data_IF_586676719683
#
_entry.id   IF_586676719683
#
_cell.length_a   1.000
_cell.length_b   1.000
_cell.length_c   1.000
_cell.angle_alpha   90.00
_cell.angle_beta   90.00
_cell.angle_gamma   90.00
#
_symmetry.space_group_name_H-M   'P 1'
#
loop_
_entity.id
_entity.type
_entity.pdbx_description
1 polymer ?
#
# COMPACT_ATOMS: atom_id res chain seq x y z
N UNK A 1 8.17 -71.95 -24.95
CA UNK A 1 6.91 -72.12 -23.70
C UNK A 1 7.87 -73.30 -23.29
N UNK A 2 8.12 -73.25 -21.94
CA UNK A 2 7.67 -73.15 -21.03
C UNK A 2 8.95 -72.64 -19.85
N UNK A 3 8.97 -71.83 -18.72
CA UNK A 3 9.95 -71.25 -17.45
C UNK A 3 10.52 -73.01 -16.43
N UNK A 4 11.31 -72.57 -16.17
CA UNK A 4 12.36 -71.76 -15.42
C UNK A 4 12.86 -72.62 -14.17
N UNK A 5 13.79 -72.27 -13.46
CA UNK A 5 14.18 -71.97 -11.69
C UNK A 5 15.11 -72.41 -12.05
N UNK A 6 16.35 -71.40 -11.88
CA UNK A 6 18.28 -71.82 -10.97
C UNK A 6 17.75 -70.84 -9.59
N UNK A 7 18.62 -71.71 -8.86
CA UNK A 7 19.46 -70.69 -7.58
C UNK A 7 20.09 -72.02 -6.60
N UNK A 8 21.62 -72.22 -7.06
CA UNK A 8 22.38 -72.76 -5.90
C UNK A 8 23.79 -72.09 -6.30
N UNK A 9 24.02 -71.83 -4.82
CA UNK A 9 25.43 -71.77 -4.07
C UNK A 9 26.55 -70.99 -4.23
N UNK A 10 27.49 -70.10 -4.12
CA UNK A 10 28.01 -69.87 -3.03
C UNK A 10 30.02 -70.17 -3.64
N UNK A 11 30.46 -68.81 -3.13
CA UNK A 11 31.97 -69.05 -2.83
C UNK A 11 32.82 -67.96 -2.43
N UNK A 12 33.27 -67.72 -0.99
CA UNK A 12 34.05 -66.76 -0.20
C UNK A 12 35.66 -67.04 -0.67
N UNK A 13 36.01 -65.50 -1.04
CA UNK A 13 37.47 -65.72 -0.82
C UNK A 13 37.74 -64.18 -0.30
N UNK A 14 38.51 -63.96 1.61
CA UNK A 14 39.53 -62.90 1.46
C UNK A 14 40.95 -62.55 1.34
N UNK A 15 40.78 -61.46 0.93
CA UNK A 15 42.14 -61.13 1.89
C UNK A 15 42.59 -59.54 1.96
N UNK A 16 42.96 -58.89 2.77
CA UNK A 16 43.56 -57.41 3.08
C UNK A 16 44.65 -57.35 2.27
N UNK A 17 44.30 -55.40 1.91
CA UNK A 17 46.20 -54.45 1.95
C UNK A 17 45.70 -53.40 2.21
N UNK A 18 46.52 -53.01 2.78
CA UNK A 18 46.43 -51.48 3.43
C UNK A 18 47.20 -50.21 2.47
N UNK A 19 46.68 -49.27 1.69
CA UNK A 19 47.50 -48.04 1.29
C UNK A 19 47.58 -47.00 1.86
N UNK A 20 48.25 -46.33 2.66
CA UNK A 20 48.30 -44.98 2.85
C UNK A 20 48.80 -44.69 1.77
N UNK A 21 48.42 -43.34 1.29
CA UNK A 21 48.66 -42.13 0.30
C UNK A 21 48.37 -41.02 1.15
N UNK A 22 49.47 -40.18 1.33
CA UNK A 22 49.36 -38.91 1.99
C UNK A 22 49.21 -38.22 0.84
N UNK A 23 47.65 -37.22 1.24
CA UNK A 23 46.95 -36.10 0.20
C UNK A 23 47.12 -34.72 0.98
N UNK A 24 48.55 -34.48 0.63
CA UNK A 24 48.76 -33.08 1.36
C UNK A 24 47.39 -32.06 0.97
N UNK A 25 47.16 -31.61 1.96
CA UNK A 25 45.82 -30.59 2.03
C UNK A 25 46.53 -29.63 1.89
N UNK A 26 46.42 -29.20 0.38
CA UNK A 26 46.22 -27.70 -0.04
C UNK A 26 44.66 -26.96 0.14
N UNK A 27 44.94 -26.31 1.39
CA UNK A 27 43.10 -25.58 1.71
C UNK A 27 43.51 -24.40 0.62
N UNK A 28 42.49 -24.83 -0.66
CA UNK A 28 42.49 -23.30 -1.64
C UNK A 28 41.51 -22.94 -0.64
N UNK A 29 41.84 -21.81 0.75
CA UNK A 29 40.63 -20.87 0.80
C UNK A 29 40.27 -20.05 -0.28
N UNK A 30 38.85 -20.48 -0.91
CA UNK A 30 38.03 -19.99 -1.65
C UNK A 30 37.89 -18.53 -0.67
N UNK A 31 38.67 -17.57 -1.03
CA UNK A 31 37.39 -16.19 -0.60
C UNK A 31 36.32 -16.07 -1.16
N UNK A 32 35.61 -16.16 -0.26
CA UNK A 32 34.56 -15.27 -0.30
C UNK A 32 33.49 -14.84 -0.76
N UNK A 33 34.06 -13.55 -1.77
CA UNK A 33 33.84 -12.05 -2.46
C UNK A 33 32.86 -11.56 -1.23
N UNK A 34 33.05 -11.01 -0.23
CA UNK A 34 32.33 -10.65 0.50
C UNK A 34 31.54 -9.69 -0.04
N UNK A 35 30.52 -9.75 -1.03
CA UNK A 35 29.13 -9.03 -1.11
C UNK A 35 28.22 -9.46 -0.47
N UNK A 36 27.54 -8.67 0.33
CA UNK A 36 26.71 -8.77 1.47
C UNK A 36 25.71 -8.28 0.39
N UNK A 37 24.68 -9.89 0.52
CA UNK A 37 23.48 -9.85 -0.02
C UNK A 37 22.52 -8.91 0.35
N UNK A 38 22.56 -7.67 -0.58
CA UNK A 38 21.52 -6.87 -0.29
C UNK A 38 20.04 -7.66 -0.12
N UNK A 39 19.63 -7.75 0.72
CA UNK A 39 18.06 -8.12 1.08
C UNK A 39 17.33 -7.91 0.45
N UNK A 40 16.85 -8.35 -0.03
CA UNK A 40 15.50 -7.92 -1.24
C UNK A 40 14.43 -7.33 -0.21
N UNK A 41 13.30 -6.02 0.06
CA UNK A 41 12.56 -5.52 0.24
C UNK A 41 11.34 -5.65 -0.23
N UNK A 42 10.64 -6.08 0.94
CA UNK A 42 8.73 -6.44 0.31
C UNK A 42 8.45 -5.13 -0.11
N UNK A 43 7.98 -5.40 -1.46
CA UNK A 43 7.54 -4.06 -2.33
C UNK A 43 6.06 -4.38 -3.15
N UNK A 44 5.06 -3.60 -3.30
CA UNK A 44 4.06 -3.55 -3.83
C UNK A 44 4.04 -4.10 -5.26
N UNK A 45 3.13 -5.15 -5.22
CA UNK A 45 3.22 -6.21 -6.55
C UNK A 45 2.17 -5.11 -7.74
N UNK A 46 2.83 -4.30 -8.22
CA UNK A 46 2.34 -3.18 -9.23
C UNK A 46 1.65 -3.97 -10.58
N UNK A 47 0.75 -3.16 -11.47
CA UNK A 47 0.65 -3.37 -12.53
C UNK A 47 1.56 -2.64 -13.25
N UNK A 48 1.29 -2.26 -14.45
CA UNK A 48 1.59 -1.60 -15.75
C UNK A 48 1.65 0.14 -15.78
N UNK A 49 0.38 0.10 -14.72
CA UNK A 49 0.26 1.65 -14.56
C UNK A 49 0.11 2.66 -15.50
N UNK A 50 -0.15 1.69 -16.25
CA UNK A 50 -0.64 2.54 -18.23
C UNK A 50 -1.74 3.41 -18.05
N UNK A 51 -1.17 4.89 -18.12
CA UNK A 51 -2.14 5.77 -18.66
C UNK A 51 -1.94 6.42 -19.83
N UNK A 52 -2.94 6.78 -20.18
CA UNK A 52 -3.55 7.50 -21.92
C UNK A 52 -3.99 8.77 -21.73
N UNK A 53 -3.60 10.08 -21.91
CA UNK A 53 -3.53 11.29 -22.20
C UNK A 53 -4.06 11.93 -22.84
N UNK A 54 -4.85 13.08 -23.22
CA UNK A 54 -5.47 13.29 -24.68
C UNK A 54 -4.42 14.79 -24.50
N UNK A 55 -3.42 15.66 -25.35
CA UNK A 55 -2.72 16.69 -25.53
C UNK A 55 -3.15 17.44 -26.76
N UNK A 56 -2.94 18.42 -27.35
CA UNK A 56 -2.57 19.26 -28.37
C UNK A 56 -2.10 18.13 -29.50
N UNK A 57 -0.97 17.36 -29.36
CA UNK A 57 -0.37 16.71 -30.42
C UNK A 57 -0.80 15.22 -30.57
N UNK A 58 -2.06 15.03 -29.75
CA UNK A 58 -2.08 13.51 -30.28
C UNK A 58 -2.73 12.88 -28.61
N UNK A 59 -2.10 11.60 -28.16
CA UNK A 59 -2.43 10.76 -27.40
C UNK A 59 -1.14 10.98 -26.15
N UNK A 60 -0.53 11.54 -25.44
CA UNK A 60 0.45 11.06 -24.03
C UNK A 60 0.46 9.73 -23.83
N UNK A 61 1.16 8.77 -23.76
CA UNK A 61 0.93 7.32 -22.91
C UNK A 61 2.21 7.05 -21.95
N UNK A 62 2.00 6.71 -20.99
CA UNK A 62 3.38 6.41 -19.93
C UNK A 62 3.08 5.03 -19.10
N UNK A 63 4.14 4.35 -18.95
CA UNK A 63 3.65 3.41 -18.05
C UNK A 63 4.91 3.23 -17.11
N UNK A 64 4.93 2.32 -16.08
CA UNK A 64 6.07 1.85 -14.78
C UNK A 64 6.44 0.85 -15.69
N UNK A 65 8.04 1.17 -15.26
CA UNK A 65 9.43 0.38 -15.39
C UNK A 65 9.11 -0.05 -14.03
N UNK A 66 8.80 -1.47 -13.71
CA UNK A 66 8.77 -2.31 -12.38
C UNK A 66 10.17 -2.71 -12.21
N UNK A 67 9.67 -2.46 -10.81
CA UNK A 67 11.65 -2.95 -10.10
C UNK A 67 12.20 -4.29 -9.90
N UNK A 68 10.84 -5.29 -10.87
CA UNK A 68 11.23 -6.85 -11.02
C UNK A 68 11.89 -6.95 -12.36
N UNK A 69 11.81 -5.67 -13.40
CA UNK A 69 12.13 -5.86 -14.82
C UNK A 69 13.70 -5.33 -14.87
N UNK A 70 14.33 -5.88 -15.57
CA UNK A 70 16.10 -5.79 -15.97
C UNK A 70 15.80 -4.25 -16.37
N UNK A 71 17.16 -3.85 -16.69
CA UNK A 71 17.56 -2.57 -17.84
C UNK A 71 17.25 -3.11 -18.80
N UNK A 72 17.71 -4.06 -19.27
CA UNK A 72 17.21 -4.16 -20.49
C UNK A 72 15.94 -5.05 -21.38
N UNK A 73 14.97 -4.59 -20.60
CA UNK A 73 13.55 -4.69 -21.14
C UNK A 73 13.37 -3.25 -21.98
N UNK A 74 12.38 -4.09 -22.82
CA UNK A 74 11.83 -2.65 -24.05
C UNK A 74 10.29 -3.48 -23.74
N UNK A 75 9.98 -2.05 -24.55
CA UNK A 75 8.10 -2.10 -24.81
C UNK A 75 7.55 -2.06 -25.89
N UNK A 76 6.58 -2.55 -26.69
CA UNK A 76 5.95 -2.67 -27.36
C UNK A 76 4.19 -1.37 -27.46
N UNK A 77 4.12 -0.55 -27.51
CA UNK A 77 2.70 0.21 -27.58
C UNK A 77 1.91 -0.30 -28.30
N UNK A 78 0.80 -0.79 -27.96
CA UNK A 78 -1.09 -1.14 -28.64
C UNK A 78 -1.47 -0.18 -28.94
N UNK A 79 -2.55 0.06 -30.08
CA UNK A 79 -3.71 0.88 -29.55
C UNK A 79 -4.69 0.50 -30.55
N UNK A 80 -5.49 -0.12 -30.04
CA UNK A 80 -6.70 -0.84 -30.59
C UNK A 80 -6.26 -1.85 -30.95
N UNK A 81 -5.70 -2.96 -30.48
CA UNK A 81 -4.86 -4.16 -30.67
C UNK A 81 -4.26 -3.56 -32.15
N UNK A 82 -3.51 -3.33 -32.59
CA UNK A 82 -2.55 -2.87 -33.17
C UNK A 82 -1.17 -2.17 -32.79
N UNK A 83 0.24 -2.92 -32.66
CA UNK A 83 1.12 -2.11 -32.42
C UNK A 83 1.25 -1.13 -33.24
N UNK A 84 2.08 0.04 -32.59
CA UNK A 84 2.16 1.74 -33.04
C UNK A 84 3.75 1.54 -33.52
N UNK A 85 4.53 1.37 -32.68
CA UNK A 85 6.42 1.16 -32.74
C UNK A 85 6.74 0.42 -33.55
N UNK A 86 7.68 0.56 -34.68
CA UNK A 86 8.29 -0.02 -35.76
C UNK A 86 9.23 -1.02 -34.86
N UNK A 87 10.25 -0.93 -33.99
CA UNK A 87 11.38 -1.56 -32.95
C UNK A 87 10.63 -1.15 -31.15
N UNK A 88 11.08 -2.15 -30.76
CA UNK A 88 10.96 -2.05 -28.98
C UNK A 88 11.70 -0.72 -28.60
N UNK A 89 10.71 0.12 -27.65
CA UNK A 89 11.21 1.12 -27.02
C UNK A 89 12.38 0.92 -26.29
N UNK A 90 13.26 1.58 -25.37
CA UNK A 90 14.20 1.01 -24.89
C UNK A 90 14.75 1.90 -23.82
N UNK A 91 14.32 2.98 -24.87
CA UNK A 91 15.16 4.71 -24.05
C UNK A 91 14.27 5.27 -22.96
N UNK A 92 12.92 4.47 -22.55
CA UNK A 92 11.65 5.80 -22.32
C UNK A 92 10.49 4.23 -21.75
N UNK A 93 9.93 4.73 -21.09
CA UNK A 93 8.45 4.23 -20.58
C UNK A 93 7.18 5.41 -20.89
N UNK A 94 7.32 5.91 -22.03
CA UNK A 94 6.31 6.71 -22.53
C UNK A 94 6.19 6.49 -23.66
N UNK A 95 5.47 7.33 -24.77
CA UNK A 95 5.10 7.18 -25.84
C UNK A 95 4.52 8.39 -26.49
N UNK A 96 4.43 9.17 -27.25
CA UNK A 96 3.23 10.05 -28.35
C UNK A 96 2.84 9.71 -29.38
N UNK A 97 1.65 9.30 -29.26
CA UNK A 97 0.64 8.85 -30.11
C UNK A 97 0.25 10.14 -30.94
N UNK A 98 0.54 10.81 -32.49
CA UNK A 98 0.01 11.53 -33.10
C UNK A 98 -1.13 11.08 -33.76
N UNK A 99 -1.94 9.99 -33.58
CA UNK A 99 -2.95 9.45 -34.54
C UNK A 99 -3.89 8.98 -33.58
N UNK A 100 -3.73 9.29 -31.88
CA UNK A 100 -4.32 8.83 -31.04
C UNK A 100 -5.44 9.92 -30.83
N UNK A 101 -6.81 9.70 -30.47
CA UNK A 101 -7.76 9.91 -30.38
C UNK A 101 -8.77 9.56 -29.04
N UNK A 102 -9.21 10.30 -28.54
CA UNK A 102 -10.80 10.16 -27.11
C UNK A 102 -11.09 8.88 -26.99
N UNK A 103 -10.90 8.27 -28.05
CA UNK A 103 -11.82 6.64 -28.18
C UNK A 103 -10.92 5.47 -28.25
N UNK A 104 -9.29 5.89 -27.93
CA UNK A 104 -8.53 4.71 -28.73
C UNK A 104 -8.91 4.20 -27.08
N UNK A 105 -7.99 3.24 -27.04
CA UNK A 105 -7.35 1.92 -26.08
C UNK A 105 -6.17 1.49 -26.22
N UNK A 106 -5.45 1.41 -25.07
CA UNK A 106 -4.04 1.77 -25.08
C UNK A 106 -3.65 0.27 -24.39
N UNK A 107 -2.46 -0.47 -25.05
CA UNK A 107 -1.73 -1.34 -24.36
C UNK A 107 -0.26 -1.62 -24.47
N UNK A 108 0.58 -2.06 -23.09
CA UNK A 108 1.94 -2.17 -23.71
C UNK A 108 1.56 -3.58 -22.85
N UNK A 109 3.24 -4.40 -23.96
CA UNK A 109 3.64 -5.57 -23.89
C UNK A 109 5.09 -5.47 -23.54
N UNK A 110 5.65 -5.91 -22.66
CA UNK A 110 7.20 -5.46 -22.55
C UNK A 110 7.90 -6.63 -23.22
N UNK A 111 8.95 -6.58 -23.37
CA UNK A 111 9.89 -7.49 -24.58
C UNK A 111 11.30 -8.13 -23.50
N UNK A 112 11.25 -8.98 -23.55
CA UNK A 112 12.16 -9.81 -22.68
C UNK A 112 13.18 -10.71 -23.30
N UNK A 113 14.19 -10.23 -23.70
CA UNK A 113 15.57 -11.04 -24.52
C UNK A 113 14.70 -11.47 -25.77
N UNK A 114 14.13 -10.93 -26.16
CA UNK A 114 13.19 -10.46 -27.66
C UNK A 114 12.06 -11.22 -28.00
N UNK A 115 11.72 -12.11 -26.24
CA UNK A 115 10.08 -12.30 -26.59
C UNK A 115 8.97 -11.35 -26.25
N UNK A 116 8.67 -11.23 -26.83
CA UNK A 116 7.37 -10.72 -26.22
C UNK A 116 6.22 -10.74 -24.99
N UNK A 117 6.18 -10.51 -24.06
CA UNK A 117 5.27 -11.00 -22.74
C UNK A 117 3.75 -10.85 -23.16
N UNK A 118 2.79 -10.94 -21.58
CA UNK A 118 1.15 -10.94 -22.10
C UNK A 118 1.35 -9.43 -21.89
N UNK A 119 0.05 -9.11 -22.57
CA UNK A 119 -1.11 -7.61 -22.47
C UNK A 119 -0.68 -7.39 -21.05
N UNK A 120 -0.36 -5.69 -20.97
CA UNK A 120 -1.13 -4.71 -19.86
C UNK A 120 -2.32 -4.72 -19.61
N UNK A 121 -2.90 -4.66 -18.69
CA UNK A 121 -4.51 -3.57 -18.55
C UNK A 121 -4.64 -2.97 -19.78
N UNK A 122 -6.00 -2.44 -19.80
CA UNK A 122 -6.02 -1.53 -21.22
C UNK A 122 -6.27 -0.14 -20.42
N UNK A 123 -5.77 0.87 -20.92
CA UNK A 123 -6.29 2.09 -20.58
C UNK A 123 -6.98 2.69 -22.05
N UNK A 124 -8.12 3.66 -21.32
CA UNK A 124 -8.59 4.46 -22.21
C UNK A 124 -8.09 5.74 -22.41
N UNK A 125 -8.32 6.46 -22.33
CA UNK A 125 -7.88 8.09 -23.24
C UNK A 125 -8.80 9.75 -21.98
N UNK A 126 -7.71 9.60 -20.95
CA UNK A 126 -8.24 10.91 -20.18
C UNK A 126 -8.44 12.07 -20.95
N UNK A 127 -9.49 12.68 -21.16
CA UNK A 127 -9.70 13.97 -22.01
C UNK A 127 -9.48 15.46 -21.85
N UNK A 128 -9.26 15.32 -20.19
CA UNK A 128 -8.56 16.12 -19.28
C UNK A 128 -6.93 15.80 -18.66
N UNK A 129 -6.24 16.87 -18.43
CA UNK A 129 -4.57 16.18 -18.25
C UNK A 129 -4.83 15.92 -16.56
N UNK A 130 -5.62 15.48 -16.37
CA UNK A 130 -6.02 14.92 -14.70
C UNK A 130 -7.43 14.13 -14.36
N UNK A 131 -7.51 13.24 -13.81
CA UNK A 131 -8.61 11.96 -13.99
C UNK A 131 -9.17 12.07 -12.40
N UNK A 132 -10.78 12.45 -12.57
CA UNK A 132 -11.37 13.38 -11.67
C UNK A 132 -11.68 11.43 -10.66
N UNK A 133 -12.07 11.95 -9.74
CA UNK A 133 -12.21 10.50 -8.72
C UNK A 133 -13.52 10.77 -7.97
N UNK A 134 -14.98 11.05 -7.86
CA UNK A 134 -16.10 11.68 -7.71
C UNK A 134 -15.96 11.68 -6.39
N UNK A 135 -16.03 12.03 -4.91
CA UNK A 135 -16.22 12.06 -3.65
C UNK A 135 -17.69 11.98 -3.21
N UNK A 136 -17.67 11.18 -2.04
CA UNK A 136 -18.87 10.88 -1.13
C UNK A 136 -18.88 11.70 -0.49
N UNK A 137 -18.90 13.67 -0.53
CA UNK A 137 -18.66 14.42 0.32
C UNK A 137 -19.80 14.14 1.63
N UNK A 138 -19.28 13.61 2.89
CA UNK A 138 -19.79 13.96 3.89
C UNK A 138 -21.38 14.95 4.40
N UNK A 139 -21.78 14.45 5.14
CA UNK A 139 -22.67 15.85 5.77
C UNK A 139 -22.05 16.09 6.70
N UNK A 140 -22.41 17.84 6.97
CA UNK A 140 -21.89 18.93 7.73
C UNK A 140 -22.14 18.36 9.60
N UNK A 141 -22.42 18.41 10.59
CA UNK A 141 -22.97 18.77 11.89
C UNK A 141 -22.85 19.68 12.31
N UNK A 142 -23.55 19.63 14.07
CA UNK A 142 -23.32 20.77 14.81
C UNK A 142 -22.33 19.62 16.06
N UNK A 143 -21.29 20.91 16.79
CA UNK A 143 -20.85 20.11 18.05
C UNK A 143 -21.70 20.60 19.47
N UNK A 144 -21.36 20.22 20.72
CA UNK A 144 -22.06 20.18 21.33
C UNK A 144 -22.55 21.64 21.96
N UNK A 145 -21.38 22.49 21.37
CA UNK A 145 -21.80 23.90 21.93
C UNK A 145 -22.52 24.53 20.76
N UNK A 146 -23.30 24.36 19.93
CA UNK A 146 -24.15 24.67 18.56
C UNK A 146 -23.21 25.06 17.54
N UNK A 147 -22.14 25.10 17.51
CA UNK A 147 -21.36 25.46 16.46
C UNK A 147 -21.28 24.26 14.84
N UNK A 148 -22.04 25.04 14.02
CA UNK A 148 -22.15 24.29 12.57
C UNK A 148 -20.61 23.70 12.27
N UNK A 149 -20.44 22.85 11.01
CA UNK A 149 -19.08 22.78 10.69
C UNK A 149 -19.72 21.95 8.99
N UNK A 150 -19.14 21.96 8.10
CA UNK A 150 -18.69 21.42 6.76
C UNK A 150 -17.42 20.55 7.01
N UNK A 151 -17.70 19.57 5.62
CA UNK A 151 -16.26 18.67 5.60
C UNK A 151 -15.38 19.45 3.93
N UNK A 152 -14.50 19.46 4.23
CA UNK A 152 -13.99 19.29 3.22
C UNK A 152 -12.37 18.08 2.72
N UNK A 153 -12.39 17.63 1.85
CA UNK A 153 -11.29 16.61 1.33
C UNK A 153 -9.60 17.38 1.92
N UNK A 154 -8.66 16.65 2.45
CA UNK A 154 -7.52 16.76 3.13
C UNK A 154 -6.58 15.92 2.40
N UNK A 155 -5.64 15.66 3.76
CA UNK A 155 -4.62 14.68 3.19
C UNK A 155 -5.07 13.06 2.76
N UNK A 156 -4.08 13.05 2.07
CA UNK A 156 -4.54 11.47 1.44
C UNK A 156 -3.26 10.65 1.57
N UNK A 157 -2.93 9.20 1.34
CA UNK A 157 -2.05 8.14 1.66
C UNK A 157 -2.87 7.47 -0.07
N UNK A 158 -1.79 6.29 -0.20
CA UNK A 158 -2.49 5.70 -1.03
C UNK A 158 -1.74 4.27 -0.80
N UNK A 159 -2.41 2.97 -1.54
CA UNK A 159 -2.19 1.44 -0.99
C UNK A 159 -2.84 0.87 -2.11
N UNK A 160 -2.42 0.11 -2.56
CA UNK A 160 -3.14 -0.99 -2.90
C UNK A 160 -4.03 -2.47 -1.99
N UNK A 161 -5.71 -2.21 -1.85
CA UNK A 161 -6.23 -2.31 -0.89
C UNK A 161 -6.84 -3.93 -1.24
N UNK A 162 -6.59 -4.30 -2.27
CA UNK A 162 -7.31 -5.81 -2.94
C UNK A 162 -6.57 -7.05 -3.65
N UNK A 163 -5.50 -6.14 -3.40
CA UNK A 163 -3.79 -6.92 -4.23
C UNK A 163 -4.19 -7.08 -5.70
N UNK A 164 -4.80 -6.19 -6.85
CA UNK A 164 -5.08 -5.85 -8.03
C UNK A 164 -3.99 -5.02 -8.69
N UNK A 165 -3.19 -4.45 -7.82
CA UNK A 165 -2.02 -3.69 -8.45
C UNK A 165 -1.98 -2.27 -8.89
N UNK A 166 -3.57 -1.86 -8.86
CA UNK A 166 -3.96 -0.34 -8.93
C UNK A 166 -3.90 0.33 -7.66
N UNK A 167 -3.61 1.60 -7.01
CA UNK A 167 -3.52 1.98 -5.75
C UNK A 167 -5.28 2.58 -5.53
N UNK A 168 -5.28 2.19 -4.34
CA UNK A 168 -6.39 2.98 -4.19
C UNK A 168 -6.58 4.39 -2.96
N UNK A 169 -7.24 5.18 -3.51
CA UNK A 169 -7.09 6.77 -2.61
C UNK A 169 -7.40 6.43 -0.77
N UNK A 170 -6.75 6.41 0.13
CA UNK A 170 -6.59 6.34 1.54
C UNK A 170 -7.61 8.18 1.41
N UNK A 171 -8.59 8.84 1.84
CA UNK A 171 -8.83 10.19 2.21
C UNK A 171 -9.25 10.64 3.45
N UNK A 172 -8.60 11.43 4.16
CA UNK A 172 -9.39 11.92 5.72
C UNK A 172 -9.83 13.24 4.87
N UNK A 173 -11.04 13.21 5.60
CA UNK A 173 -11.95 14.50 5.91
C UNK A 173 -12.04 15.14 6.90
N UNK A 174 -11.37 16.71 6.56
CA UNK A 174 -11.89 17.23 7.55
C UNK A 174 -12.82 18.39 7.92
N UNK A 175 -13.11 18.31 9.09
CA UNK A 175 -14.37 19.50 9.36
C UNK A 175 -14.19 20.75 9.40
N UNK A 176 -14.69 21.64 9.13
CA UNK A 176 -14.40 23.23 9.06
C UNK A 176 -13.89 23.98 10.37
N UNK A 177 -14.02 22.87 11.66
CA UNK A 177 -13.85 23.34 12.66
C UNK A 177 -12.88 22.42 13.22
N UNK A 178 -11.66 21.87 12.89
CA UNK A 178 -10.17 21.31 13.59
C UNK A 178 -10.31 22.37 14.16
N UNK A 179 -8.38 21.31 14.95
CA UNK A 179 -8.14 22.76 16.06
C UNK A 179 -6.95 22.60 15.62
N UNK A 180 -6.13 23.80 16.14
CA UNK A 180 -4.25 23.35 16.25
C UNK A 180 -4.78 23.18 17.80
N UNK A 181 -3.25 22.14 18.05
CA UNK A 181 -3.05 21.94 19.17
C UNK A 181 -3.27 23.36 20.63
N UNK A 182 -2.88 24.28 20.38
CA UNK A 182 -2.92 25.49 20.72
C UNK A 182 -4.35 25.91 21.08
N UNK A 183 -5.09 25.39 20.12
CA UNK A 183 -7.20 26.08 20.44
C UNK A 183 -7.46 25.47 20.68
N UNK A 184 -8.29 25.88 21.50
CA UNK A 184 -9.49 24.94 22.48
C UNK A 184 -10.66 25.20 21.37
N UNK A 185 -11.87 24.73 21.78
CA UNK A 185 -13.06 23.97 20.81
C UNK A 185 -13.30 22.62 20.42
N UNK A 186 -15.11 22.43 20.24
CA UNK A 186 -15.11 20.85 20.03
C UNK A 186 -15.07 21.19 18.61
N UNK A 187 -14.66 20.07 17.80
CA UNK A 187 -14.75 19.41 16.49
C UNK A 187 -15.56 18.45 16.06
N UNK A 188 -15.19 18.73 14.75
CA UNK A 188 -16.41 17.27 14.26
C UNK A 188 -15.66 15.94 14.17
N UNK A 189 -16.06 15.07 13.70
CA UNK A 189 -15.70 13.94 14.27
C UNK A 189 -14.73 13.19 12.67
N UNK A 190 -13.46 13.02 12.97
CA UNK A 190 -12.59 12.51 11.43
C UNK A 190 -13.14 11.20 10.84
N UNK A 191 -13.35 11.60 9.36
CA UNK A 191 -13.61 10.41 8.73
C UNK A 191 -12.24 9.94 8.13
N UNK A 192 -12.35 8.74 7.75
CA UNK A 192 -11.46 8.01 6.65
C UNK A 192 -11.82 7.48 5.83
N UNK A 193 -11.85 7.48 4.27
CA UNK A 193 -12.49 7.00 3.17
C UNK A 193 -11.43 6.33 2.28
N UNK A 194 -11.88 5.12 1.78
CA UNK A 194 -11.13 4.33 0.37
C UNK A 194 -12.38 4.57 -0.96
N UNK A 195 -10.91 4.90 -1.41
CA UNK A 195 -12.07 5.06 -2.83
C UNK A 195 -10.82 4.38 -4.16
N UNK A 196 -11.42 3.67 -5.03
CA UNK A 196 -11.02 3.38 -6.27
C UNK A 196 -11.18 4.26 -7.17
N UNK A 197 -9.98 4.66 -7.87
CA UNK A 197 -9.68 5.58 -9.15
C UNK A 197 -10.76 5.49 -10.24
N UNK A 198 -11.68 4.53 -10.05
CA UNK A 198 -12.87 5.02 -11.07
C UNK A 198 -14.24 5.72 -9.98
N UNK A 199 -13.99 6.02 -8.94
CA UNK A 199 -14.94 6.44 -7.90
C UNK A 199 -15.57 5.54 -6.76
N UNK A 200 -15.38 4.36 -7.12
CA UNK A 200 -16.27 3.64 -6.02
C UNK A 200 -15.70 3.95 -4.93
N UNK A 201 -16.91 4.00 -3.81
CA UNK A 201 -16.24 4.55 -2.52
C UNK A 201 -16.26 3.09 -2.26
N UNK A 202 -15.09 2.72 -1.13
CA UNK A 202 -15.12 1.63 -0.98
C UNK A 202 -15.55 0.78 0.56
N UNK A 203 -15.40 1.74 1.38
CA UNK A 203 -16.07 2.06 2.91
C UNK A 203 -15.88 3.39 3.25
N UNK A 204 -16.42 3.72 4.67
CA UNK A 204 -15.67 5.00 5.38
C UNK A 204 -15.28 4.85 7.07
N UNK A 205 -14.32 4.82 7.69
CA UNK A 205 -14.17 4.96 9.23
C UNK A 205 -14.32 6.25 9.63
N UNK A 206 -15.59 6.33 11.26
CA UNK A 206 -15.41 7.37 11.66
C UNK A 206 -14.99 7.25 13.25
N UNK A 207 -13.59 7.86 13.18
CA UNK A 207 -12.75 8.01 14.20
C UNK A 207 -13.83 8.55 15.55
N UNK A 208 -14.97 8.71 15.24
CA UNK A 208 -15.96 9.70 16.49
C UNK A 208 -15.34 10.64 17.52
N UNK A 209 -16.12 10.81 18.20
CA UNK A 209 -16.15 12.28 19.18
C UNK A 209 -14.78 11.74 20.11
N UNK A 210 -14.45 11.15 20.14
CA UNK A 210 -12.46 10.88 21.39
C UNK A 210 -11.43 10.93 20.49
N UNK A 211 -11.88 11.38 18.97
CA UNK A 211 -10.96 11.60 18.41
C UNK A 211 -10.62 13.01 17.60
N UNK A 212 -9.83 13.83 18.19
CA UNK A 212 -9.96 15.48 17.80
C UNK A 212 -9.41 15.43 16.45
N UNK A 213 -10.35 16.54 15.52
CA UNK A 213 -9.64 16.96 14.51
C UNK A 213 -8.48 17.87 14.01
N UNK A 214 -7.82 17.85 13.80
CA UNK A 214 -6.65 18.93 13.53
C UNK A 214 -5.27 18.21 12.74
N UNK A 215 -4.57 18.98 12.43
CA UNK A 215 -3.02 18.34 11.83
C UNK A 215 -2.36 17.63 12.75
N UNK A 216 -2.07 17.71 13.98
CA UNK A 216 -1.30 16.82 14.96
C UNK A 216 -2.14 15.96 15.53
N UNK A 217 -3.37 15.44 15.69
CA UNK A 217 -3.79 14.29 15.61
C UNK A 217 -3.72 12.94 14.97
N UNK A 218 -4.83 12.70 14.05
CA UNK A 218 -4.64 11.60 13.24
C UNK A 218 -3.51 11.67 12.50
N UNK A 219 -2.45 10.58 12.96
CA UNK A 219 -1.56 10.06 11.50
C UNK A 219 -1.94 8.78 11.01
N UNK A 220 -2.50 8.34 9.85
CA UNK A 220 -2.61 7.15 9.52
C UNK A 220 -1.66 6.88 8.44
N UNK A 221 -1.23 5.47 8.76
CA UNK A 221 -0.11 5.00 7.55
C UNK A 221 -1.16 3.81 6.87
N UNK A 222 -0.96 3.96 5.81
CA UNK A 222 -1.72 2.99 4.48
C UNK A 222 -0.19 2.19 4.23
N UNK A 223 -0.52 0.73 4.36
CA UNK A 223 1.06 -0.02 4.14
C UNK A 223 0.51 -1.75 4.17
N UNK A 224 1.29 -2.43 3.12
CA UNK A 224 1.23 -3.92 3.23
C UNK A 224 2.04 -4.21 4.48
N UNK A 225 1.32 -4.06 6.16
CA UNK A 225 2.36 -4.74 7.29
C UNK A 225 2.65 -6.18 7.23
N UNK A 226 2.01 -7.09 6.77
CA UNK A 226 2.46 -8.41 6.67
C UNK A 226 2.57 -9.24 5.95
N UNK A 227 2.74 -8.75 4.40
CA UNK A 227 3.20 -9.20 3.61
C UNK A 227 1.93 -10.24 2.81
N UNK A 228 0.67 -9.95 2.79
CA UNK A 228 -0.35 -10.63 1.71
C UNK A 228 -0.05 -9.99 0.66
N UNK A 229 0.72 -9.09 0.41
CA UNK A 229 0.26 -7.96 -1.13
C UNK A 229 -0.90 -7.56 -0.82
N UNK A 230 -1.86 -7.15 0.30
CA UNK A 230 -2.69 -5.70 0.39
C UNK A 230 -2.30 -5.02 1.07
N UNK A 231 -2.48 -3.51 1.26
CA UNK A 231 -2.32 -2.89 1.97
C UNK A 231 -3.56 -2.75 3.46
N UNK A 232 -3.26 -2.56 4.73
CA UNK A 232 -4.17 -2.29 5.43
C UNK A 232 -3.85 -0.58 6.28
N UNK A 233 -4.69 -0.71 6.97
CA UNK A 233 -4.68 1.09 7.15
C UNK A 233 -4.17 1.10 8.94
N UNK A 234 -3.49 1.61 9.48
CA UNK A 234 -2.57 1.42 11.48
C UNK A 234 -3.19 3.05 11.56
N UNK A 235 -3.77 3.66 12.18
CA UNK A 235 -3.82 5.02 13.43
C UNK A 235 -4.29 4.46 14.48
N UNK A 236 -4.13 6.04 15.13
CA UNK A 236 -4.92 6.04 16.48
C UNK A 236 -6.22 6.05 16.73
N UNK A 237 -6.97 5.42 17.23
CA UNK A 237 -8.60 5.18 17.49
C UNK A 237 -8.72 5.49 18.76
N UNK A 238 -10.15 5.49 19.01
CA UNK A 238 -11.07 5.62 20.89
C UNK A 238 -12.16 4.79 20.79
N UNK A 239 -12.31 4.76 22.11
CA UNK A 239 -13.91 4.76 22.20
C UNK A 239 -14.91 5.20 21.21
N UNK A 240 -15.58 4.84 20.40
CA UNK A 240 -17.00 4.86 19.83
C UNK A 240 -15.85 5.06 18.55
N UNK A 241 -15.03 4.69 17.67
CA UNK A 241 -14.44 4.89 16.48
C UNK A 241 -15.33 3.78 15.70
N UNK A 242 -15.79 4.00 14.86
CA UNK A 242 -16.55 3.15 13.94
C UNK A 242 -15.80 2.84 12.66
N UNK A 243 -16.18 1.32 12.58
CA UNK A 243 -15.09 0.85 11.08
C UNK A 243 -15.48 0.68 10.07
N UNK A 244 -15.04 0.70 9.15
CA UNK A 244 -15.81 0.33 7.79
C UNK A 244 -16.92 -0.57 6.85
N UNK A 245 -17.24 -1.24 7.90
CA UNK A 245 -18.23 -1.96 8.10
C UNK A 245 -19.35 -1.89 9.47
N UNK A 246 -19.36 -0.97 9.85
CA UNK A 246 -20.17 0.17 11.53
C UNK A 246 -19.99 -0.72 12.37
N UNK A 247 -18.86 -1.44 12.69
CA UNK A 247 -18.47 -1.93 13.89
C UNK A 247 -17.81 -0.63 14.76
N UNK A 248 -18.30 -1.12 16.35
CA UNK A 248 -17.85 0.43 17.38
C UNK A 248 -16.49 -0.35 18.48
N UNK A 249 -15.47 0.12 17.61
CA UNK A 249 -14.44 -0.21 18.70
C UNK A 249 -14.89 0.74 19.96
N UNK A 250 -14.25 -0.25 21.25
CA UNK A 250 -14.49 -0.20 22.89
C UNK A 250 -15.62 0.25 23.19
N UNK A 251 -16.07 1.20 23.97
CA UNK A 251 -17.42 1.90 24.47
C UNK A 251 -17.56 2.80 23.49
N UNK A 252 -19.25 2.48 22.99
CA UNK A 252 -20.28 3.37 22.09
C UNK A 252 -20.15 4.58 22.52
N UNK A 253 -20.68 4.51 24.07
CA UNK A 253 -21.07 5.63 24.38
C UNK A 253 -20.46 6.82 25.80
N UNK A 254 -19.26 6.01 25.23
CA UNK A 254 -18.32 7.41 25.95
C UNK A 254 -18.10 8.23 25.17
N UNK A 255 -18.06 9.15 26.45
CA UNK A 255 -17.74 10.85 26.01
C UNK A 255 -16.55 11.20 26.60
N UNK A 256 -15.21 11.33 26.41
CA UNK A 256 -13.83 11.68 26.88
C UNK A 256 -13.81 13.12 26.71
N UNK A 257 -14.41 14.05 25.77
CA UNK A 257 -14.41 15.43 25.58
C UNK A 257 -14.29 16.33 26.86
N UNK A 258 -13.55 17.26 27.04
CA UNK A 258 -14.10 18.05 28.21
C UNK A 258 -14.64 19.32 27.53
N UNK A 259 -14.88 20.23 28.52
CA UNK A 259 -15.29 22.01 28.37
C UNK A 259 -14.78 22.43 26.85
N UNK A 260 -13.19 21.88 26.64
CA UNK A 260 -12.53 23.40 25.75
C UNK A 260 -12.71 22.11 24.73
N UNK A 261 -13.14 20.98 24.30
CA UNK A 261 -13.24 19.91 23.67
C UNK A 261 -12.29 19.02 22.99
N UNK A 262 -11.17 18.99 24.10
CA UNK A 262 -10.36 18.24 24.52
C UNK A 262 -10.33 16.66 24.88
N UNK A 263 -9.45 15.69 24.33
CA UNK A 263 -9.77 14.49 25.15
C UNK A 263 -8.25 13.93 25.73
N UNK A 264 -8.22 14.39 27.12
CA UNK A 264 -7.30 14.11 27.70
C UNK A 264 -7.23 13.06 28.98
N UNK A 265 -8.33 12.10 29.01
CA UNK A 265 -8.57 11.00 29.59
C UNK A 265 -8.94 10.05 28.79
N UNK A 266 -9.47 9.10 29.55
CA UNK A 266 -10.17 7.80 28.74
C UNK A 266 -9.05 6.69 28.06
N UNK A 267 -9.42 5.63 27.60
CA UNK A 267 -8.34 4.56 26.58
C UNK A 267 -8.09 5.27 25.69
N UNK A 268 -6.46 4.79 24.99
CA UNK A 268 -6.44 5.39 23.70
C UNK A 268 -5.97 4.02 22.90
N UNK A 269 -6.42 3.68 21.92
CA UNK A 269 -6.23 2.52 21.31
C UNK A 269 -5.29 2.88 19.87
N UNK A 270 -4.43 2.04 19.51
CA UNK A 270 -4.59 2.00 17.55
C UNK A 270 -4.63 0.47 17.00
N UNK A 271 -5.24 0.70 16.13
CA UNK A 271 -6.01 -0.11 15.38
C UNK A 271 -5.41 -0.50 14.27
N UNK A 272 -5.42 -1.38 13.25
CA UNK A 272 -5.05 -1.91 12.20
C UNK A 272 -6.36 -2.21 11.57
N UNK A 273 -6.92 -1.96 10.58
CA UNK A 273 -8.07 -1.72 9.84
C UNK A 273 -7.74 -2.46 8.25
N UNK A 274 -8.88 -3.82 8.01
CA UNK A 274 -8.30 -4.25 6.89
C UNK A 274 -8.23 -3.58 5.44
N UNK A 275 -7.40 -3.61 4.53
CA UNK A 275 -7.66 -2.60 3.03
C UNK A 275 -9.05 -2.24 2.77
N UNK A 276 -9.60 -3.82 2.17
CA UNK A 276 -10.61 -3.97 1.26
C UNK A 276 -11.72 -3.76 1.83
N UNK A 277 -12.04 -3.47 2.56
CA UNK A 277 -13.57 -3.61 4.37
C UNK A 277 -13.50 -2.33 4.76
N UNK A 278 -11.93 -1.73 5.31
CA UNK A 278 -12.01 -0.82 6.36
C UNK A 278 -12.79 -1.38 7.82
N UNK A 279 -12.62 -3.08 7.70
CA UNK A 279 -13.37 -3.43 9.13
C UNK A 279 -12.11 -3.40 10.17
N UNK A 280 -12.19 -3.87 11.12
CA UNK A 280 -11.36 -3.53 12.47
C UNK A 280 -10.34 -5.51 12.26
N UNK A 281 -9.08 -4.91 12.28
CA UNK A 281 -8.50 -6.46 12.19
C UNK A 281 -7.81 -6.57 13.42
N UNK A 282 -7.32 -5.58 14.54
CA UNK A 282 -6.40 -5.79 15.78
C UNK A 282 -6.80 -4.49 16.65
N UNK A 283 -6.83 -4.67 17.59
CA UNK A 283 -6.88 -3.27 18.55
C UNK A 283 -5.92 -3.52 19.26
N UNK A 284 -5.22 -2.68 19.88
CA UNK A 284 -4.23 -2.62 21.24
C UNK A 284 -4.67 -1.02 21.55
N UNK A 285 -4.08 -0.71 22.81
CA UNK A 285 -3.47 0.13 23.66
C UNK A 285 -2.51 1.12 22.79
N UNK A 286 -3.08 1.95 22.61
CA UNK A 286 -2.50 2.93 22.12
C UNK A 286 -0.88 2.89 22.67
N UNK A 287 0.41 3.34 22.03
CA UNK A 287 1.75 3.46 22.92
C UNK A 287 2.31 4.43 21.83
N UNK A 288 2.96 5.22 22.68
CA UNK A 288 3.56 5.58 23.89
C UNK A 288 1.70 6.11 24.65
N UNK A 289 1.71 5.26 25.95
CA UNK A 289 0.43 6.09 26.46
C UNK A 289 0.75 7.22 26.95
N UNK A 290 -0.59 8.57 27.11
CA UNK A 290 -0.91 9.53 27.36
C UNK A 290 0.04 10.17 28.99
N UNK A 291 0.59 9.20 29.89
CA UNK A 291 0.71 9.40 31.05
C UNK A 291 -0.18 10.61 31.68
N UNK A 292 0.88 11.29 32.82
CA UNK A 292 0.10 12.39 33.28
C UNK A 292 1.21 13.50 32.45
N UNK A 293 -0.45 14.31 31.56
CA UNK A 293 -0.04 15.64 30.96
C UNK A 293 0.93 16.31 31.42
N UNK A 294 1.43 16.43 32.50
CA UNK A 294 2.39 17.23 33.50
C UNK A 294 4.17 16.96 32.66
N UNK A 295 4.06 15.70 32.18
CA UNK A 295 5.38 14.80 31.59
C UNK A 295 5.67 15.39 30.28
N UNK A 296 5.24 15.87 29.87
CA UNK A 296 5.06 16.46 28.21
C UNK A 296 5.56 17.70 28.19
N UNK A 297 5.62 18.36 29.53
CA UNK A 297 5.88 19.51 29.55
C UNK A 297 7.57 19.87 30.27
N UNK A 298 8.26 18.80 30.57
CA UNK A 298 8.97 18.64 31.70
C UNK A 298 10.53 17.84 31.23
N UNK A 299 10.71 17.17 29.94
CA UNK A 299 11.36 16.88 29.30
C UNK A 299 12.61 18.04 28.71
N UNK A 300 11.56 19.03 28.31
CA UNK A 300 12.35 20.17 27.81
C UNK A 300 13.34 21.30 28.90
N UNK A 301 13.69 20.86 29.58
CA UNK A 301 13.49 21.68 30.92
C UNK A 301 14.77 20.92 31.61
N UNK A 302 15.25 20.28 31.54
CA UNK A 302 16.35 19.21 32.40
C UNK A 302 17.76 18.99 31.58
N UNK A 303 17.92 19.91 30.24
CA UNK A 303 19.21 19.76 29.45
C UNK A 303 19.50 21.20 28.82
N UNK A 304 19.32 22.23 30.07
CA UNK A 304 19.61 23.43 29.96
C UNK A 304 20.57 23.50 31.19
#
# INVERSE_FOLDING_TARGET
MKKGNKRWKKLLAASSLLFITLVTGFSEQAEADGRTAVQARQMESLNRGLVAVKTGNGVFVSWRLLGTESASVSFNVYRNGKKLNGSPITSSTNYQDAGGDSNAVYQVRAVLNGVEQAPSETAGVWNKPYKSVPLQKPAGGKTPDGVSFTYSANDASIGDLDGDGEYEIILKWDPSNSKDNSQDGYTGDVLIDAYKLDGTMMWRINLGKNIRAGAHYTQFLVYDFDGDGKAEIAMKTADGTKDGKGKVIGNANADYRNAQGRILSGPEYLTVFKGDTGAELTTVNYEPARGKCSRLGRQLRQQG
#
